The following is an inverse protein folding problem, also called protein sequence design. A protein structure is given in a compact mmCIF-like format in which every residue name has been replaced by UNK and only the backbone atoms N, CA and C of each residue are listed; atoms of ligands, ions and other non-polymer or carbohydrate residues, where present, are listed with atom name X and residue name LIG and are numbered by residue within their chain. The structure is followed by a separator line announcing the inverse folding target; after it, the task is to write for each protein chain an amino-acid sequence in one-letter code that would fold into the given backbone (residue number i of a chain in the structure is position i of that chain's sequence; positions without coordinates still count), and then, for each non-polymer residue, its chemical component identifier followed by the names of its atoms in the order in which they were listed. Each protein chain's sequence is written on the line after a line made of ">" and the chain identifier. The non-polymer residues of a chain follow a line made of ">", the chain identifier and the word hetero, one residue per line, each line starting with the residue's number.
data_IF_623007993773
#
_entry.id   IF_623007993773
#
_cell.length_a   1.000
_cell.length_b   1.000
_cell.length_c   1.000
_cell.angle_alpha   90.00
_cell.angle_beta   90.00
_cell.angle_gamma   90.00
#
_symmetry.space_group_name_H-M   'P 1'
#
loop_
_entity.id
_entity.type
_entity.pdbx_description
1 polymer ?
#
# COMPACT_ATOMS: atom_id res chain seq x y z
N UNK A 1 18.93 9.40 -0.45
CA UNK A 1 17.94 9.85 -0.65
C UNK A 1 16.98 8.75 0.73
N UNK A 2 16.96 8.89 2.20
CA UNK A 2 16.34 7.93 2.71
C UNK A 2 14.59 7.56 2.54
N UNK A 3 14.36 6.95 1.49
CA UNK A 3 13.07 6.90 2.05
C UNK A 3 12.99 5.60 2.77
N UNK A 4 12.03 5.96 4.17
CA UNK A 4 11.65 5.07 5.18
C UNK A 4 11.01 4.54 5.57
N UNK A 5 9.62 4.95 4.33
CA UNK A 5 8.59 4.24 4.35
C UNK A 5 7.89 3.55 3.07
N UNK A 6 7.90 2.19 2.91
CA UNK A 6 6.96 1.37 2.14
C UNK A 6 5.76 1.77 2.71
N UNK A 7 4.97 1.80 1.20
CA UNK A 7 3.04 1.56 1.41
C UNK A 7 2.56 0.73 0.48
N UNK A 8 1.80 0.32 0.67
CA UNK A 8 0.24 -0.96 0.03
C UNK A 8 -0.71 -0.38 0.45
N UNK A 9 -1.36 0.37 -0.46
CA UNK A 9 -2.59 1.37 -0.65
C UNK A 9 -3.38 0.33 -1.41
N UNK A 10 -5.21 0.22 -1.72
CA UNK A 10 -5.99 0.52 -2.64
C UNK A 10 -5.65 1.16 -3.47
N UNK A 11 -5.66 1.05 -4.80
CA UNK A 11 -6.04 2.50 -5.63
C UNK A 11 -7.51 3.17 -5.73
N UNK A 12 -7.71 4.20 -5.64
CA UNK A 12 -9.31 4.89 -5.59
C UNK A 12 -9.18 5.63 -4.96
N UNK A 13 -10.40 6.51 -5.07
CA UNK A 13 -11.31 6.84 -3.68
C UNK A 13 -12.48 6.63 -3.34
N UNK A 14 -12.97 5.35 -4.17
CA UNK A 14 -14.73 4.58 -4.13
C UNK A 14 -14.48 3.49 -3.44
N UNK A 15 -14.02 3.63 -2.11
CA UNK A 15 -13.35 2.56 -1.06
C UNK A 15 -14.87 2.00 -0.86
N UNK A 16 -15.91 2.46 -0.23
CA UNK A 16 -16.77 2.69 0.62
C UNK A 16 -17.94 1.54 0.81
N UNK A 17 -17.44 0.28 -0.18
CA UNK A 17 -18.54 -0.73 -0.19
C UNK A 17 -17.28 -1.63 0.06
N UNK A 18 -16.03 -1.56 -0.25
CA UNK A 18 -15.10 -2.43 0.06
C UNK A 18 -13.95 -2.37 1.44
N UNK A 19 -14.63 -1.20 1.75
CA UNK A 19 -13.79 -0.35 3.38
C UNK A 19 -13.54 -1.62 4.55
N UNK A 20 -14.32 -2.08 4.80
CA UNK A 20 -14.40 -2.94 5.86
C UNK A 20 -13.72 -4.63 5.83
N UNK A 21 -14.24 -4.64 4.19
CA UNK A 21 -13.22 -6.14 3.92
C UNK A 21 -11.74 -5.83 3.67
N UNK A 22 -11.11 -4.73 3.14
CA UNK A 22 -10.10 -4.26 2.87
C UNK A 22 -9.38 -3.89 4.42
N UNK A 23 -9.59 -3.13 5.14
CA UNK A 23 -9.68 -2.90 6.16
C UNK A 23 -9.43 -4.71 7.38
N UNK A 24 -10.13 -4.94 7.00
CA UNK A 24 -10.40 -6.43 7.67
C UNK A 24 -8.69 -7.26 7.02
N UNK A 25 -9.01 -7.12 6.13
CA UNK A 25 -7.67 -7.78 5.32
C UNK A 25 -6.67 -7.61 5.54
N UNK A 26 -6.24 -6.21 5.53
CA UNK A 26 -5.08 -5.55 5.96
C UNK A 26 -4.50 -5.79 7.50
N UNK A 27 -6.07 -5.65 8.39
CA UNK A 27 -5.75 -5.88 9.69
C UNK A 27 -5.08 -7.22 10.01
N UNK A 28 -5.98 -8.50 9.36
CA UNK A 28 -5.42 -9.85 9.45
C UNK A 28 -3.65 -9.88 8.88
N UNK A 29 -3.63 -9.46 7.97
CA UNK A 29 -2.00 -9.75 7.45
C UNK A 29 -1.05 -8.99 8.67
N UNK A 30 -1.36 -7.54 9.02
CA UNK A 30 -1.01 -6.68 9.82
C UNK A 30 -0.24 -7.56 11.43
N UNK A 31 -2.01 -8.60 11.79
CA UNK A 31 -1.55 -9.17 12.97
C UNK A 31 -0.88 -10.47 13.09
N UNK A 32 -0.56 -11.46 11.61
CA UNK A 32 0.12 -12.15 11.23
C UNK A 32 1.70 -11.99 11.34
N UNK A 33 1.87 -10.88 11.18
CA UNK A 33 3.05 -10.29 10.81
C UNK A 33 3.75 -10.72 12.65
N UNK A 34 5.23 -11.11 12.82
CA UNK A 34 5.71 -11.28 13.99
C UNK A 34 6.45 -9.53 14.59
N UNK A 35 6.69 -8.89 13.52
CA UNK A 35 7.45 -7.35 13.76
C UNK A 35 6.12 -6.38 13.57
N UNK A 36 6.50 -5.46 14.54
CA UNK A 36 5.53 -4.39 14.06
C UNK A 36 5.83 -3.30 13.37
N UNK A 37 6.13 -3.75 12.32
CA UNK A 37 6.60 -2.96 10.65
C UNK A 37 5.06 -3.03 10.00
N UNK A 38 4.67 -3.28 10.21
CA UNK A 38 3.15 -3.28 9.47
C UNK A 38 1.94 -2.30 10.44
N UNK A 39 1.96 -1.07 9.46
CA UNK A 39 0.98 -0.15 10.25
C UNK A 39 -0.08 -0.02 9.25
N UNK A 40 -1.65 -0.28 9.81
CA UNK A 40 -2.81 -0.07 9.03
C UNK A 40 -2.85 0.95 9.05
N UNK A 41 -3.15 2.15 7.47
CA UNK A 41 -3.62 2.98 7.45
C UNK A 41 -5.12 3.04 7.06
N UNK A 42 -5.73 4.18 7.32
CA UNK A 42 -7.39 4.27 7.03
C UNK A 42 -7.36 5.69 6.68
N UNK A 43 -7.28 6.53 6.57
CA UNK A 43 -7.01 8.21 6.27
C UNK A 43 -8.01 8.53 4.81
N UNK A 44 -9.02 8.74 5.28
CA UNK A 44 -9.72 9.58 4.03
C UNK A 44 -9.60 11.14 4.26
N UNK A 45 -9.28 11.80 3.52
CA UNK A 45 -9.34 13.08 3.38
C UNK A 45 -10.52 13.88 2.91
N UNK A 46 -11.26 14.32 4.13
CA UNK A 46 -12.61 14.98 3.74
C UNK A 46 -12.51 16.29 3.44
N UNK A 47 -12.99 16.67 1.90
CA UNK A 47 -12.55 17.72 1.56
C UNK A 47 -12.90 19.28 1.95
N UNK A 48 -12.51 19.49 3.65
CA UNK A 48 -12.22 20.85 4.07
C UNK A 48 -10.79 21.50 4.26
N UNK A 49 -9.84 20.53 3.44
CA UNK A 49 -8.46 20.52 3.41
C UNK A 49 -7.87 21.16 1.58
N UNK A 50 -8.53 22.42 1.51
CA UNK A 50 -8.20 23.45 0.42
C UNK A 50 -8.59 23.09 -1.11
N UNK A 51 -9.17 21.39 -1.45
CA UNK A 51 -9.01 21.23 -2.86
C UNK A 51 -10.27 21.65 -3.11
N UNK A 52 -10.43 21.39 -5.02
CA UNK A 52 -11.53 21.99 -5.63
C UNK A 52 -12.41 20.94 -5.49
N UNK A 53 -13.68 21.69 -5.66
CA UNK A 53 -15.06 20.53 -5.34
C UNK A 53 -15.30 20.07 -6.61
N UNK A 54 -14.68 19.13 -7.02
CA UNK A 54 -14.85 18.50 -7.66
C UNK A 54 -13.24 17.31 -7.90
N UNK A 55 -12.23 17.66 -7.33
CA UNK A 55 -11.33 16.83 -6.28
C UNK A 55 -12.08 15.55 -5.60
N UNK A 56 -11.96 14.47 -6.03
CA UNK A 56 -11.86 13.36 -5.17
C UNK A 56 -11.61 13.13 -3.92
N UNK A 57 -12.15 13.00 -3.21
CA UNK A 57 -11.56 13.05 -1.44
C UNK A 57 -10.39 12.12 -1.50
N UNK A 58 -9.18 11.91 -1.66
CA UNK A 58 -7.91 10.86 -1.25
C UNK A 58 -8.30 10.53 -0.22
N UNK A 59 -8.60 9.33 -0.69
CA UNK A 59 -8.26 7.66 0.53
C UNK A 59 -6.78 7.14 0.19
N UNK A 60 -6.22 7.15 1.33
CA UNK A 60 -5.04 6.64 1.93
C UNK A 60 -5.73 4.61 2.65
N UNK A 61 -6.30 3.87 2.14
CA UNK A 61 -6.28 2.36 2.96
C UNK A 61 -5.25 1.54 2.71
N UNK A 62 -4.65 1.52 3.41
CA UNK A 62 -3.73 0.11 3.44
C UNK A 62 -2.40 -0.24 4.40
N UNK A 63 -1.29 -0.08 3.99
CA UNK A 63 -0.50 -0.51 5.06
C UNK A 63 0.57 0.37 4.62
N UNK A 64 1.29 1.04 6.19
CA UNK A 64 3.01 1.62 5.59
C UNK A 64 3.86 0.07 6.72
N UNK A 65 5.04 0.38 6.16
CA UNK A 65 5.93 -0.26 5.97
C UNK A 65 7.11 0.09 6.49
N UNK A 66 8.04 0.24 7.68
CA UNK A 66 9.58 0.52 7.78
C UNK A 66 10.08 0.00 6.62
N UNK A 67 10.48 0.46 5.30
CA UNK A 67 11.72 0.17 4.59
C UNK A 67 12.67 -0.81 4.71
N UNK A 68 13.31 -0.38 6.15
CA UNK A 68 14.65 -0.90 6.55
C UNK A 68 14.22 -2.13 7.55
N UNK A 69 12.99 -2.73 7.08
CA UNK A 69 12.49 -3.73 7.98
C UNK A 69 12.04 -5.02 6.94
N UNK A 70 12.14 -4.38 6.06
CA UNK A 70 11.60 -5.43 5.21
C UNK A 70 12.16 -6.56 4.57
N UNK A 71 12.16 -7.89 5.18
CA UNK A 71 13.10 -8.83 4.16
C UNK A 71 12.12 -8.96 2.53
N UNK A 72 13.13 -9.91 1.81
CA UNK A 72 12.50 -10.69 0.70
C UNK A 72 11.59 -11.36 1.15
N UNK A 73 11.68 -12.05 2.00
CA UNK A 73 10.28 -12.61 1.86
C UNK A 73 9.01 -12.04 2.43
N UNK A 74 8.96 -11.03 3.13
CA UNK A 74 8.10 -9.77 3.19
C UNK A 74 7.53 -9.21 2.08
N UNK A 75 8.05 -8.76 1.37
CA UNK A 75 7.92 -8.34 0.25
C UNK A 75 7.18 -9.48 -0.97
N UNK A 76 7.72 -10.61 -0.87
CA UNK A 76 7.16 -12.22 -1.71
C UNK A 76 5.42 -12.25 -0.59
N UNK A 77 5.58 -12.41 0.48
CA UNK A 77 4.25 -11.88 1.06
C UNK A 77 2.96 -11.01 0.48
N UNK A 78 3.88 -9.78 0.71
CA UNK A 78 2.91 -8.31 0.30
C UNK A 78 2.43 -8.88 -0.68
N UNK A 79 3.74 -8.97 -1.54
CA UNK A 79 3.29 -9.37 -3.45
C UNK A 79 1.29 -10.09 -3.31
N UNK A 80 2.08 -11.25 -2.99
CA UNK A 80 1.07 -11.99 -2.77
C UNK A 80 -0.27 -12.33 -2.35
N UNK A 81 -0.11 -11.50 -1.06
CA UNK A 81 -1.41 -10.86 -0.44
C UNK A 81 -2.56 -9.75 -1.09
N UNK A 82 -1.49 -8.75 -2.15
CA UNK A 82 -2.08 -7.54 -2.86
C UNK A 82 -2.70 -8.15 -4.01
N UNK A 83 -1.86 -9.21 -4.58
CA UNK A 83 -2.70 -9.95 -5.82
C UNK A 83 -3.52 -11.23 -5.26
N UNK A 84 -4.06 -11.81 -4.21
CA UNK A 84 -5.09 -12.09 -3.81
C UNK A 84 -5.92 -11.35 -3.26
N UNK A 85 -5.85 -10.51 -2.66
CA UNK A 85 -6.95 -9.32 -2.29
C UNK A 85 -7.89 -8.69 -3.30
N UNK A 86 -7.13 -8.43 -4.15
CA UNK A 86 -7.15 -7.71 -6.27
C UNK A 86 -8.08 -8.55 -6.24
N UNK A 87 -8.19 -10.10 -6.58
CA UNK A 87 -8.75 -10.76 -7.28
C UNK A 87 -9.78 -11.19 -6.49
N UNK A 88 -10.06 -11.02 -5.32
CA UNK A 88 -11.12 -10.89 -4.49
C UNK A 88 -11.89 -9.71 -4.13
N UNK A 89 -11.49 -8.32 -4.65
CA UNK A 89 -12.04 -7.07 -4.02
C UNK A 89 -12.62 -6.70 -5.43
N UNK A 90 -11.29 -6.80 -6.38
CA UNK A 90 -11.58 -6.03 -7.98
C UNK A 90 -10.94 -4.79 -7.67
N UNK A 91 -10.68 -4.28 -6.24
CA UNK A 91 -9.63 -3.02 -6.36
C UNK A 91 -8.22 -3.97 -6.78
N UNK A 92 -7.36 -2.38 -7.48
CA UNK A 92 -5.88 -2.23 -7.79
C UNK A 92 -5.44 -2.13 -6.46
N UNK A 93 -3.47 -2.21 -6.44
CA UNK A 93 -3.17 -1.76 -5.49
C UNK A 93 -2.19 -1.36 -5.54
N UNK A 94 -1.61 0.39 -5.10
CA UNK A 94 -0.44 0.81 -5.45
C UNK A 94 1.08 0.26 -4.19
N UNK A 95 1.99 0.28 -5.13
CA UNK A 95 3.16 -0.13 -4.22
C UNK A 95 4.20 0.96 -4.54
N UNK A 96 4.68 1.88 -3.29
CA UNK A 96 5.23 2.58 -3.49
C UNK A 96 6.16 3.00 -1.90
N UNK A 97 6.89 4.42 -2.15
CA UNK A 97 8.17 4.66 -1.09
C UNK A 97 7.59 5.98 -0.89
N UNK A 98 7.98 6.07 0.49
CA UNK A 98 7.59 7.14 0.95
C UNK A 98 8.96 8.01 1.66
N UNK A 99 9.31 9.32 1.24
CA UNK A 99 10.10 9.92 2.50
C UNK A 99 9.59 11.11 3.62
N UNK A 100 8.77 10.72 4.56
CA UNK A 100 7.95 11.65 5.39
C UNK A 100 9.04 12.97 5.73
N UNK A 101 10.14 12.94 5.89
CA UNK A 101 10.48 13.77 6.17
C UNK A 101 10.25 15.16 5.54
N UNK A 102 10.73 14.75 3.70
CA UNK A 102 10.27 15.54 2.50
C UNK A 102 8.76 15.64 2.21
N UNK A 103 8.11 14.80 2.59
CA UNK A 103 6.31 14.65 2.16
C UNK A 103 6.34 14.03 0.48
N UNK A 104 7.48 13.32 0.33
CA UNK A 104 7.77 13.11 -1.23
C UNK A 104 7.16 11.19 -1.26
N UNK A 105 6.71 10.95 -1.72
CA UNK A 105 6.01 9.37 -2.60
C UNK A 105 6.14 9.48 -3.72
N UNK A 106 6.62 8.03 -4.41
CA UNK A 106 6.94 7.77 -5.30
C UNK A 106 6.00 6.42 -5.22
N UNK A 107 5.22 6.41 -6.59
CA UNK A 107 4.59 4.84 -6.43
C UNK A 107 5.26 4.55 -7.88
N UNK A 108 5.73 2.58 -7.33
CA UNK A 108 6.46 2.00 -8.08
C UNK A 108 5.82 0.86 -9.36
N UNK A 109 5.00 0.67 -8.60
CA UNK A 109 4.13 -0.56 -9.16
C UNK A 109 2.68 -0.43 -8.47
N UNK A 110 1.66 -0.98 -9.71
CA UNK A 110 0.37 -1.11 -9.26
C UNK A 110 0.36 -3.01 -9.61
N UNK A 111 -0.46 -3.48 -8.34
CA UNK A 111 -0.95 -5.00 -8.11
C UNK A 111 -2.06 -5.18 -8.24
N UNK A 112 -2.90 -5.65 -9.61
CA UNK A 112 -3.96 -6.05 -9.88
C UNK A 112 -4.13 -8.10 -9.91
N UNK A 113 -4.84 -8.34 -9.91
CA UNK A 113 -5.17 -10.37 -10.30
C UNK A 113 -4.21 -10.94 -11.12
N UNK A 114 -3.90 -10.19 -11.95
CA UNK A 114 -3.14 -10.85 -12.64
C UNK A 114 -1.58 -10.35 -12.84
N UNK A 115 -1.20 -9.58 -11.91
CA UNK A 115 0.16 -9.08 -11.93
C UNK A 115 1.05 -10.19 -11.60
N UNK A 116 2.35 -9.70 -11.94
CA UNK A 116 3.14 -11.63 -12.16
C UNK A 116 4.47 -11.24 -11.96
N UNK A 117 5.70 -11.67 -13.12
CA UNK A 117 7.00 -11.39 -12.10
C UNK A 117 7.51 -9.97 -11.81
N UNK A 118 7.11 -9.34 -13.32
CA UNK A 118 7.64 -8.10 -13.58
C UNK A 118 7.35 -6.61 -12.24
N UNK A 119 5.80 -7.42 -11.75
CA UNK A 119 5.67 -6.52 -10.37
C UNK A 119 6.47 -6.43 -9.64
N UNK A 120 6.46 -7.69 -9.03
CA UNK A 120 7.41 -8.45 -7.70
C UNK A 120 9.13 -8.05 -8.33
N UNK A 121 9.24 -8.06 -8.94
CA UNK A 121 10.93 -7.71 -9.26
C UNK A 121 10.92 -6.25 -8.89
N UNK A 122 9.96 -5.34 -9.66
CA UNK A 122 9.74 -4.22 -9.18
C UNK A 122 10.28 -3.69 -7.01
N UNK A 123 9.21 -4.40 -7.11
CA UNK A 123 8.75 -4.56 -5.51
C UNK A 123 10.32 -4.72 -4.75
N UNK A 124 10.47 -6.22 -5.21
CA UNK A 124 12.09 -6.60 -4.29
C UNK A 124 13.32 -5.51 -5.25
N UNK A 125 13.18 -5.09 -5.85
CA UNK A 125 14.64 -4.08 -6.12
C UNK A 125 14.32 -2.40 -5.09
N UNK A 126 12.88 -2.19 -5.26
CA UNK A 126 12.95 -1.18 -4.28
C UNK A 126 13.79 -0.59 -2.88
N UNK A 127 13.67 -2.18 -2.78
CA UNK A 127 14.22 -2.23 -0.97
C UNK A 127 15.84 -3.01 -1.50
N UNK A 128 16.07 -2.85 -2.54
CA UNK A 128 17.71 -3.55 -2.41
C UNK A 128 18.29 -2.50 -2.40
N UNK A 129 18.36 -0.99 -2.46
CA UNK A 129 18.97 -0.31 -3.37
C UNK A 129 18.99 0.62 -1.87
N UNK A 130 18.68 0.22 -0.78
CA UNK A 130 18.41 1.12 0.66
C UNK A 130 19.79 0.64 1.29
#
# INVERSE_FOLDING_TARGET
>A
MTKDTVYLYADGCDLQDSEAALTAAFAKLASQCAQPSLLLVNDRKTDNDTGHPDDLSEWSLGLHVDANALSKDDIDLLFHFAKDLAAQTGHEFVFGLADRQKKLTEDLCFINADAGERERLLMLTAIAWQ
#
